data_IF_909182574128
#
_entry.id   IF_909182574128
#
_cell.length_a   1.000
_cell.length_b   1.000
_cell.length_c   1.000
_cell.angle_alpha   90.00
_cell.angle_beta   90.00
_cell.angle_gamma   90.00
#
_symmetry.space_group_name_H-M   'P 1'
#
loop_
_entity.id
_entity.type
_entity.pdbx_description
1 polymer ?
#
# COMPACT_ATOMS: atom_id res chain seq x y z
N UNK A 1 -4.60 21.14 -13.74
CA UNK A 1 -3.91 22.35 -13.21
C UNK A 1 -2.82 23.06 -13.89
N UNK A 2 -2.77 24.66 -14.20
CA UNK A 2 -1.75 24.90 -14.81
C UNK A 2 -0.32 24.41 -14.31
N UNK A 3 0.49 24.77 -15.39
CA UNK A 3 1.94 24.38 -16.02
C UNK A 3 2.90 25.20 -15.04
N UNK A 4 2.83 25.42 -13.72
CA UNK A 4 2.93 26.69 -12.64
C UNK A 4 3.76 25.52 -11.58
N UNK A 5 4.62 25.96 -11.06
CA UNK A 5 5.34 25.54 -9.74
C UNK A 5 4.04 25.72 -8.37
N UNK A 6 3.98 24.72 -7.87
CA UNK A 6 2.85 24.61 -6.30
C UNK A 6 3.63 24.43 -5.33
N UNK A 7 2.67 24.45 -4.44
CA UNK A 7 3.49 24.07 -3.03
C UNK A 7 1.98 23.45 -2.96
N UNK A 8 1.91 22.42 -1.33
CA UNK A 8 1.03 21.74 -0.58
C UNK A 8 1.27 21.53 0.93
N UNK A 9 0.71 21.40 2.14
CA UNK A 9 0.89 21.29 2.76
C UNK A 9 0.50 20.20 3.56
N UNK A 10 1.28 19.25 4.39
CA UNK A 10 0.76 18.33 5.01
C UNK A 10 0.52 18.64 6.33
N UNK A 11 -0.49 18.88 7.01
CA UNK A 11 -0.72 19.59 8.31
C UNK A 11 -0.64 18.38 9.64
N UNK A 12 -0.22 18.37 10.14
CA UNK A 12 -0.21 17.73 11.97
C UNK A 12 -1.55 18.06 12.53
N UNK A 13 -1.76 16.90 13.35
CA UNK A 13 -1.28 15.60 13.32
C UNK A 13 -1.57 15.00 12.10
N UNK A 14 -2.80 15.25 11.32
CA UNK A 14 -3.69 14.24 10.45
C UNK A 14 -2.60 13.66 8.95
N UNK A 15 -1.54 14.70 8.38
CA UNK A 15 -0.92 14.38 7.53
C UNK A 15 -2.06 14.19 6.07
N UNK A 16 -2.75 15.43 5.84
CA UNK A 16 -3.68 14.93 5.03
C UNK A 16 -3.52 16.61 3.96
N UNK A 17 -3.56 15.81 2.70
CA UNK A 17 -2.72 17.16 2.00
C UNK A 17 -3.80 17.88 1.89
N UNK A 18 -2.82 19.96 2.08
CA UNK A 18 -4.26 20.42 2.30
C UNK A 18 -4.66 21.05 0.96
N UNK A 19 -4.25 20.46 -0.03
CA UNK A 19 -4.97 20.46 -1.21
C UNK A 19 -5.03 18.72 -1.92
N UNK A 20 -6.34 18.30 -2.33
CA UNK A 20 -6.01 17.06 -3.26
C UNK A 20 -7.05 16.84 -4.40
N UNK A 21 -6.88 16.43 -5.46
CA UNK A 21 -7.75 16.39 -6.63
C UNK A 21 -8.41 15.06 -6.67
N UNK A 22 -8.34 13.56 -5.54
CA UNK A 22 -8.64 12.81 -5.69
C UNK A 22 -8.38 12.26 -4.48
N UNK A 23 -9.46 11.65 -3.69
CA UNK A 23 -9.87 10.74 -2.67
C UNK A 23 -10.36 9.39 -2.76
N UNK A 24 -9.58 8.41 -3.02
CA UNK A 24 -9.88 6.54 -2.72
C UNK A 24 -10.13 6.34 -1.32
N UNK A 25 -11.03 5.77 -1.39
CA UNK A 25 -11.06 4.62 -0.18
C UNK A 25 -11.28 3.37 -0.16
N UNK A 26 -10.67 2.47 -0.17
CA UNK A 26 -10.98 1.13 0.02
C UNK A 26 -11.34 0.07 1.12
N UNK A 27 -12.30 -0.26 1.28
CA UNK A 27 -13.30 -1.11 2.55
C UNK A 27 -13.03 -2.59 1.78
N UNK A 28 -12.51 -2.91 3.02
CA UNK A 28 -12.55 -4.95 3.14
C UNK A 28 -13.33 -5.84 1.94
N UNK A 29 -14.37 -5.14 1.67
CA UNK A 29 -14.84 -5.97 0.54
C UNK A 29 -13.81 -5.93 -1.04
N UNK A 30 -13.36 -4.21 -0.90
CA UNK A 30 -12.57 -4.37 -2.24
C UNK A 30 -11.26 -4.88 -2.10
N UNK A 31 -10.58 -5.70 -1.19
CA UNK A 31 -9.72 -7.11 -1.09
C UNK A 31 -10.43 -8.03 -1.02
N UNK A 32 -11.59 -8.72 -1.58
CA UNK A 32 -12.13 -10.47 -1.54
C UNK A 32 -10.90 -11.14 -1.74
N UNK A 33 -10.54 -12.11 -1.05
CA UNK A 33 -9.18 -13.05 -1.62
C UNK A 33 -7.96 -12.60 -1.48
N UNK A 34 -7.90 -11.50 -0.68
CA UNK A 34 -6.54 -11.29 -0.33
C UNK A 34 -6.33 -11.13 1.01
N UNK A 35 -6.93 -11.87 1.89
CA UNK A 35 -6.64 -12.24 3.26
C UNK A 35 -6.98 -13.97 2.89
N UNK A 36 -5.41 -14.53 4.28
CA UNK A 36 -5.14 -15.62 4.15
C UNK A 36 -6.40 -16.22 4.68
N UNK A 37 -7.26 -15.66 5.96
CA UNK A 37 -8.11 -16.36 6.43
C UNK A 37 -9.57 -15.72 5.95
N UNK A 38 -10.14 -16.63 5.03
CA UNK A 38 -11.45 -16.26 3.97
C UNK A 38 -12.49 -16.26 5.03
N UNK A 39 -12.42 -17.28 6.69
CA UNK A 39 -13.61 -17.35 7.22
C UNK A 39 -14.03 -15.87 8.17
N UNK A 40 -12.45 -15.46 9.01
CA UNK A 40 -12.18 -14.23 9.52
C UNK A 40 -12.65 -13.38 8.35
N UNK A 41 -12.29 -12.85 7.58
CA UNK A 41 -12.86 -11.83 6.43
C UNK A 41 -14.68 -12.00 6.20
N UNK A 42 -14.76 -12.99 6.16
CA UNK A 42 -16.46 -13.18 5.98
C UNK A 42 -17.27 -12.85 7.22
N UNK A 43 -16.88 -13.43 8.11
CA UNK A 43 -17.49 -12.98 9.36
C UNK A 43 -16.66 -11.16 9.53
N UNK A 44 -16.02 -11.18 9.92
CA UNK A 44 -15.96 -9.58 9.38
C UNK A 44 -16.77 -8.17 8.54
N UNK A 45 -16.78 -9.05 6.85
CA UNK A 45 -17.40 -8.49 6.21
C UNK A 45 -18.86 -8.08 6.88
N UNK A 46 -19.75 -9.64 7.29
CA UNK A 46 -20.76 -9.62 7.53
C UNK A 46 -21.12 -8.70 9.08
N UNK A 47 -20.19 -7.84 9.46
CA UNK A 47 -20.43 -7.65 11.06
C UNK A 47 -20.50 -5.57 10.15
N UNK A 48 -19.37 -5.31 9.37
CA UNK A 48 -19.39 -4.00 8.64
C UNK A 48 -18.08 -4.14 7.46
N UNK A 49 -18.13 -3.34 6.68
CA UNK A 49 -17.19 -3.42 5.27
C UNK A 49 -16.22 -1.98 5.85
N UNK A 50 -15.64 -2.45 6.82
CA UNK A 50 -14.47 -1.63 7.51
C UNK A 50 -13.47 -1.27 6.60
N UNK A 51 -13.44 0.51 6.91
CA UNK A 51 -12.00 1.08 6.02
C UNK A 51 -10.68 0.33 6.06
N UNK A 52 -10.21 0.04 5.27
CA UNK A 52 -8.83 -0.76 5.51
C UNK A 52 -7.90 0.35 5.11
N UNK A 53 -7.86 1.26 4.31
CA UNK A 53 -6.97 2.31 3.41
C UNK A 53 -7.55 3.00 3.03
N UNK A 54 -6.81 4.55 2.70
CA UNK A 54 -7.21 5.48 2.23
C UNK A 54 -5.62 5.94 1.47
N UNK A 55 -6.40 6.76 0.14
CA UNK A 55 -5.06 7.28 -0.69
C UNK A 55 -5.84 9.06 -1.17
N UNK A 56 -4.69 9.84 -0.72
CA UNK A 56 -5.53 11.31 -1.38
C UNK A 56 -3.73 11.46 -2.53
N UNK A 57 -4.44 11.74 -3.53
CA UNK A 57 -3.97 12.05 -4.62
C UNK A 57 -3.68 13.74 -5.25
N UNK A 58 -2.94 14.14 -5.57
CA UNK A 58 -2.56 15.25 -6.21
C UNK A 58 -2.35 15.10 -7.74
N UNK A 59 -3.28 15.48 -9.02
CA UNK A 59 -3.47 15.41 -10.15
C UNK A 59 -2.78 15.95 -10.75
N UNK A 60 -1.75 14.82 -11.86
CA UNK A 60 -0.71 15.84 -12.72
C UNK A 60 -0.79 14.90 -13.88
N UNK A 61 -0.67 15.46 -15.22
CA UNK A 61 -0.62 14.09 -16.63
C UNK A 61 -0.42 13.09 -16.11
N UNK A 62 -0.86 12.04 -16.80
CA UNK A 62 -0.28 11.00 -17.02
C UNK A 62 0.54 10.61 -17.71
N UNK A 63 1.73 11.47 -18.18
CA UNK A 63 2.84 11.48 -19.32
C UNK A 63 4.08 11.31 -18.71
N UNK A 64 5.50 10.94 -19.40
CA UNK A 64 6.57 11.28 -19.21
C UNK A 64 7.21 12.44 -19.09
N UNK A 65 8.26 12.37 -17.76
CA UNK A 65 8.19 13.79 -17.25
C UNK A 65 7.23 13.97 -16.46
N UNK A 66 6.22 13.55 -16.36
CA UNK A 66 5.45 14.31 -14.99
C UNK A 66 5.79 13.29 -13.65
N UNK A 67 5.88 13.74 -12.47
CA UNK A 67 5.84 13.45 -11.26
C UNK A 67 4.29 13.00 -10.34
N UNK A 68 3.86 11.95 -10.28
CA UNK A 68 2.19 11.70 -9.34
C UNK A 68 2.93 11.69 -8.10
N UNK A 69 2.23 12.14 -7.07
CA UNK A 69 2.37 12.65 -5.80
C UNK A 69 1.12 12.29 -4.54
N UNK A 70 1.30 11.58 -3.33
CA UNK A 70 0.27 11.85 -2.63
C UNK A 70 0.71 11.27 -1.37
N UNK A 71 -0.31 10.52 -0.76
CA UNK A 71 -0.66 10.44 0.60
C UNK A 71 -1.66 9.32 0.62
N UNK A 72 -0.82 7.88 1.58
CA UNK A 72 -1.79 6.51 1.61
C UNK A 72 -1.41 6.47 3.13
N UNK A 73 -2.69 6.82 3.70
CA UNK A 73 -3.10 6.11 5.32
C UNK A 73 -3.66 4.78 5.31
N UNK A 74 -2.88 3.55 5.91
CA UNK A 74 -3.83 2.54 6.16
C UNK A 74 -3.69 2.54 7.30
N UNK A 75 -5.14 1.84 7.80
CA UNK A 75 -5.43 1.90 9.07
C UNK A 75 -5.18 0.65 10.16
N UNK A 76 -5.15 1.10 11.16
CA UNK A 76 -4.66 -0.36 12.18
C UNK A 76 -5.55 -1.78 12.00
N UNK A 77 -5.22 -2.62 12.26
CA UNK A 77 -6.53 -3.61 12.36
C UNK A 77 -6.06 -5.10 11.89
N UNK A 78 -6.86 -6.03 11.41
CA UNK A 78 -6.48 -7.44 10.94
C UNK A 78 -7.53 -8.29 10.57
N UNK A 79 -7.12 -9.10 9.82
CA UNK A 79 -8.23 -9.60 9.24
C UNK A 79 -7.36 -11.15 9.76
N UNK A 80 -8.21 -12.23 11.01
CA UNK A 80 -7.40 -12.76 11.30
C UNK A 80 -6.31 -13.01 12.13
N UNK A 81 -5.10 -13.58 11.38
CA UNK A 81 -3.85 -12.95 12.30
C UNK A 81 -3.11 -12.12 10.95
N UNK A 82 -3.63 -11.55 9.92
CA UNK A 82 -2.88 -10.51 8.68
C UNK A 82 -3.41 -9.59 8.91
N UNK A 83 -2.29 -8.64 9.48
CA UNK A 83 -2.38 -7.15 9.38
C UNK A 83 -3.10 -6.55 8.04
N UNK A 84 -4.17 -4.87 8.11
CA UNK A 84 -4.57 -4.55 7.07
C UNK A 84 -3.15 -3.73 6.58
N UNK A 85 -3.86 -3.70 4.82
CA UNK A 85 -2.87 -3.71 3.71
C UNK A 85 -3.32 -2.85 2.66
N UNK A 86 -2.74 -2.12 1.72
CA UNK A 86 -2.86 -1.79 0.87
C UNK A 86 -3.23 -3.00 -0.26
N UNK A 87 -4.03 -3.17 -1.77
CA UNK A 87 -3.88 -4.17 -2.19
C UNK A 87 -2.70 -4.04 -2.80
N UNK A 88 -1.83 -3.25 -3.26
CA UNK A 88 -0.67 -3.75 -3.65
C UNK A 88 -0.82 -3.69 -5.37
N UNK A 89 -0.09 -3.88 -6.04
CA UNK A 89 0.22 -3.71 -7.47
C UNK A 89 1.81 -3.82 -8.05
N UNK A 90 1.91 -4.08 -9.43
CA UNK A 90 2.91 -3.90 -10.10
C UNK A 90 2.44 -2.51 -11.06
N UNK A 91 3.65 -1.39 -11.51
CA UNK A 91 3.33 -0.69 -11.85
C UNK A 91 3.08 -0.68 -13.95
N UNK A 92 2.24 -0.41 -14.71
CA UNK A 92 1.73 -1.17 -15.69
C UNK A 92 2.96 -0.76 -16.82
N UNK A 93 3.97 0.34 -17.00
CA UNK A 93 5.00 0.42 -17.23
C UNK A 93 6.18 -0.41 -16.45
N UNK A 94 6.62 -1.48 -16.04
CA UNK A 94 7.53 -2.42 -15.30
C UNK A 94 8.73 -0.94 -14.98
N UNK A 95 9.11 -0.50 -16.40
CA UNK A 95 10.52 0.10 -16.39
C UNK A 95 10.22 1.33 -15.13
N UNK A 96 9.55 1.29 -14.37
CA UNK A 96 9.30 2.69 -13.64
C UNK A 96 9.34 2.53 -12.28
N UNK A 97 9.93 3.31 -11.33
CA UNK A 97 10.05 3.06 -10.28
C UNK A 97 9.47 4.10 -8.75
N UNK A 98 9.35 3.61 -7.62
CA UNK A 98 8.50 4.71 -6.77
C UNK A 98 9.34 4.68 -5.36
N UNK A 99 9.21 6.10 -5.27
CA UNK A 99 9.73 6.37 -3.74
C UNK A 99 8.64 6.95 -2.57
N UNK A 100 8.91 5.94 -1.32
CA UNK A 100 7.87 6.30 0.12
C UNK A 100 8.63 6.34 0.84
N UNK A 101 8.25 7.92 1.71
CA UNK A 101 8.72 8.46 2.61
C UNK A 101 7.61 8.25 4.21
N UNK A 102 7.77 7.44 4.87
CA UNK A 102 6.93 6.91 6.17
C UNK A 102 7.03 8.60 6.84
N UNK A 103 5.94 8.82 7.05
CA UNK A 103 5.20 10.27 7.86
C UNK A 103 4.81 9.96 9.43
N UNK A 104 4.19 8.54 9.00
CA UNK A 104 3.40 8.34 10.87
C UNK A 104 3.32 6.60 11.27
N UNK A 105 3.26 6.16 12.07
CA UNK A 105 2.98 4.49 12.06
C UNK A 105 4.21 4.19 12.06
N UNK A 106 3.80 2.52 11.97
CA UNK A 106 5.06 1.67 11.72
C UNK A 106 4.28 -0.01 11.00
N UNK A 107 4.74 -0.55 10.06
CA UNK A 107 4.43 -1.12 9.31
C UNK A 107 5.72 -1.75 8.62
N UNK A 108 4.91 -2.18 7.19
CA UNK A 108 6.04 -3.11 6.55
C UNK A 108 5.56 -2.63 5.33
N UNK A 109 6.84 -2.58 4.31
CA UNK A 109 6.49 -2.64 2.59
C UNK A 109 6.82 -4.31 2.11
N UNK A 110 5.90 -4.83 1.46
CA UNK A 110 5.97 -6.33 1.21
C UNK A 110 6.20 -5.47 -0.22
N UNK A 111 7.75 -6.50 -1.25
CA UNK A 111 8.03 -5.93 -2.28
C UNK A 111 8.29 -7.39 -3.05
N UNK A 112 7.89 -7.76 -4.94
CA UNK A 112 8.49 -8.99 -5.44
C UNK A 112 8.31 -8.49 -6.72
N UNK A 113 9.17 -9.14 -7.03
CA UNK A 113 9.50 -8.91 -8.63
C UNK A 113 8.83 -10.09 -9.72
N UNK A 114 8.56 -10.21 -10.78
CA UNK A 114 8.33 -11.22 -11.57
C UNK A 114 9.37 -12.57 -11.70
N UNK A 115 10.54 -12.15 -11.13
CA UNK A 115 11.26 -13.51 -11.44
C UNK A 115 11.51 -14.40 -9.84
N UNK A 116 10.68 -13.42 -8.92
CA UNK A 116 10.36 -14.44 -7.43
C UNK A 116 11.19 -14.24 -6.63
N UNK A 117 11.86 -12.72 -6.50
CA UNK A 117 12.62 -12.36 -5.44
C UNK A 117 11.77 -11.79 -4.43
N UNK A 118 11.26 -11.62 -3.46
CA UNK A 118 10.55 -10.82 -2.31
C UNK A 118 10.86 -10.54 -1.18
N UNK A 119 10.91 -9.17 -1.24
CA UNK A 119 11.97 -8.55 0.30
C UNK A 119 10.54 -7.24 1.17
N UNK A 120 10.71 -7.43 1.95
CA UNK A 120 9.90 -6.98 3.15
C UNK A 120 10.88 -6.18 4.34
N UNK A 121 10.51 -4.24 3.95
CA UNK A 121 11.15 -3.85 4.74
C UNK A 121 10.33 -3.17 5.93
N UNK A 122 10.94 -2.87 6.43
CA UNK A 122 10.44 -1.62 7.41
C UNK A 122 9.86 -0.25 7.28
N UNK A 123 8.71 0.12 7.47
CA UNK A 123 8.31 1.22 7.92
C UNK A 123 8.27 2.02 8.88
N UNK A 124 8.69 3.46 9.13
CA UNK A 124 8.59 3.76 10.71
C UNK A 124 9.01 5.33 10.22
N UNK A 125 8.34 6.28 10.81
CA UNK A 125 8.89 7.91 10.38
C UNK A 125 10.13 8.22 10.26
N UNK A 126 10.37 8.93 9.31
CA UNK A 126 11.73 9.48 8.41
C UNK A 126 12.45 8.18 7.80
N UNK A 127 11.83 7.21 7.85
CA UNK A 127 12.15 6.06 6.50
C UNK A 127 11.97 6.27 5.55
N UNK A 128 12.66 6.93 4.49
CA UNK A 128 12.54 6.64 3.07
C UNK A 128 13.03 4.92 2.09
N UNK A 129 12.00 5.02 1.51
CA UNK A 129 12.07 3.18 0.93
C UNK A 129 12.06 3.48 -0.43
N UNK A 130 12.42 3.05 -1.27
CA UNK A 130 12.78 2.95 -3.39
C UNK A 130 12.39 1.34 -3.49
N UNK A 131 11.14 1.66 -4.28
CA UNK A 131 10.73 0.37 -4.91
C UNK A 131 11.03 0.37 -6.43
N UNK A 132 12.45 -0.75 -6.48
CA UNK A 132 13.40 -0.17 -8.28
C UNK A 132 11.82 -0.36 -9.11
N UNK A 133 12.15 -0.04 -10.73
CA UNK A 133 11.57 -1.01 -11.29
C UNK A 133 11.07 -1.98 -11.59
N UNK A 134 10.03 -2.56 -11.92
CA UNK A 134 9.51 -4.21 -11.90
C UNK A 134 9.31 -4.82 -10.59
N UNK A 135 9.08 -3.94 -9.79
CA UNK A 135 9.24 -5.21 -8.43
C UNK A 135 7.25 -4.11 -8.26
N UNK A 136 6.69 -5.12 -7.66
CA UNK A 136 5.12 -5.18 -7.11
C UNK A 136 5.69 -4.17 -5.54
N UNK A 137 4.50 -3.64 -5.18
CA UNK A 137 4.43 -3.42 -3.66
C UNK A 137 3.20 -3.24 -2.73
N UNK A 138 3.29 -2.97 -1.61
CA UNK A 138 1.65 -3.46 -0.97
C UNK A 138 2.11 -2.84 0.48
N UNK A 139 1.81 -1.79 0.84
CA UNK A 139 2.15 -1.17 2.51
C UNK A 139 1.05 -2.21 3.35
N UNK A 140 1.85 -2.38 4.83
CA UNK A 140 1.02 -3.45 5.66
C UNK A 140 1.55 -2.70 7.21
N UNK A 141 0.04 -1.96 7.32
CA UNK A 141 0.24 -1.41 8.67
C UNK A 141 0.07 -2.15 9.68
N UNK A 142 1.12 -2.32 10.99
CA UNK A 142 1.31 -2.56 11.89
C UNK A 142 1.21 -2.39 13.44
N UNK A 143 1.02 -1.22 13.29
CA UNK A 143 0.65 -0.13 14.38
C UNK A 143 -0.84 -0.68 15.14
N UNK A 144 -0.93 -0.72 16.58
CA UNK A 144 -2.04 -1.04 17.27
C UNK A 144 -3.05 -0.24 17.42
N UNK A 145 -3.10 1.46 16.96
CA UNK A 145 -3.57 2.52 17.15
C UNK A 145 -3.40 3.34 16.38
N UNK A 146 -2.30 3.39 15.90
CA UNK A 146 -2.06 4.67 14.59
C UNK A 146 -1.92 4.32 13.53
N UNK A 147 -2.46 5.00 12.31
CA UNK A 147 -2.24 5.08 10.44
C UNK A 147 -0.93 4.71 10.81
N UNK A 148 -0.79 3.97 9.50
CA UNK A 148 0.57 4.40 8.86
C UNK A 148 1.03 4.79 7.51
N UNK A 149 1.10 5.83 7.95
CA UNK A 149 1.07 7.36 6.97
C UNK A 149 2.06 6.87 5.91
N UNK A 150 2.05 7.24 4.77
CA UNK A 150 3.18 7.45 3.54
C UNK A 150 2.99 8.30 2.69
N UNK A 151 3.92 9.24 2.30
CA UNK A 151 4.27 10.28 1.23
C UNK A 151 4.48 9.60 0.28
N UNK A 152 4.20 9.59 -1.10
CA UNK A 152 4.69 8.60 -2.71
C UNK A 152 5.04 9.64 -3.34
N UNK A 153 5.61 9.18 -4.22
CA UNK A 153 5.82 9.44 -5.71
C UNK A 153 6.63 9.03 -6.64
N UNK A 154 5.83 8.80 -7.67
CA UNK A 154 6.15 8.14 -8.82
C UNK A 154 5.84 8.84 -10.63
N UNK A 155 6.22 8.23 -11.30
CA UNK A 155 6.59 8.62 -12.58
C UNK A 155 4.71 8.46 -13.59
N UNK A 156 4.14 9.67 -14.01
CA UNK A 156 2.74 9.81 -14.31
C UNK A 156 2.65 8.99 -15.21
N UNK A 157 3.92 8.29 -16.04
CA UNK A 157 3.24 7.63 -17.11
C UNK A 157 3.17 5.59 -16.67
N UNK A 158 3.45 6.04 -15.19
CA UNK A 158 3.80 4.40 -14.29
C UNK A 158 2.45 3.73 -14.60
N UNK A 159 1.16 3.94 -15.03
CA UNK A 159 0.05 3.43 -14.44
C UNK A 159 0.35 2.05 -13.31
N UNK A 160 -1.09 1.39 -13.55
CA UNK A 160 -1.18 0.92 -12.20
C UNK A 160 -1.90 -0.62 -12.86
N UNK A 161 -1.00 -2.14 -12.28
CA UNK A 161 -1.75 -3.39 -12.90
C UNK A 161 -1.95 -4.04 -11.32
N UNK A 162 -3.20 -4.09 -10.95
CA UNK A 162 -3.55 -4.90 -9.97
C UNK A 162 -3.56 -6.40 -10.32
N UNK A 163 -4.29 -6.24 -11.14
CA UNK A 163 -4.93 -7.76 -11.99
C UNK A 163 -3.87 -9.01 -11.64
N UNK A 164 -2.41 -8.58 -11.76
CA UNK A 164 -1.34 -10.33 -11.44
C UNK A 164 -1.35 -10.36 -10.29
N UNK A 165 -1.87 -9.13 -9.19
CA UNK A 165 -1.17 -9.23 -7.93
C UNK A 165 -2.99 -10.11 -7.13
N UNK A 166 -3.77 -9.28 -7.50
CA UNK A 166 -5.29 -9.98 -7.20
C UNK A 166 -5.19 -11.39 -7.68
N UNK A 167 -4.50 -12.11 -8.98
CA UNK A 167 -4.88 -13.53 -9.12
C UNK A 167 -3.79 -14.20 -8.38
N UNK A 168 -2.61 -13.89 -7.82
CA UNK A 168 -1.73 -14.52 -7.55
C UNK A 168 -1.04 -14.31 -5.85
N UNK A 169 -1.52 -13.28 -5.66
CA UNK A 169 -0.79 -12.35 -4.16
C UNK A 169 0.28 -11.87 -4.11
N UNK A 170 0.66 -11.89 -2.94
CA UNK A 170 2.16 -12.00 -2.77
C UNK A 170 2.83 -12.98 -1.66
N UNK A 171 3.78 -13.21 -1.95
CA UNK A 171 4.74 -14.34 -1.44
C UNK A 171 5.09 -14.48 0.07
N UNK A 172 5.20 -13.25 1.07
CA UNK A 172 5.08 -13.12 1.64
C UNK A 172 4.13 -12.45 2.81
N UNK A 173 3.20 -12.79 3.50
CA UNK A 173 2.62 -12.26 4.40
C UNK A 173 3.13 -12.11 6.17
N UNK A 174 2.57 -10.36 6.48
CA UNK A 174 2.87 -10.12 7.63
C UNK A 174 1.88 -10.22 8.71
N UNK A 175 2.05 -11.23 9.40
CA UNK A 175 1.15 -11.59 10.55
C UNK A 175 1.55 -11.22 11.95
N UNK A 176 0.43 -11.34 12.87
CA UNK A 176 0.56 -11.24 14.13
C UNK A 176 0.39 -12.63 14.83
N UNK A 177 1.20 -12.69 15.51
CA UNK A 177 1.61 -13.86 16.76
C UNK A 177 1.83 -13.81 18.00
N UNK A 178 1.58 -15.23 18.69
CA UNK A 178 1.64 -14.56 20.40
C UNK A 178 2.93 -14.54 20.16
N UNK A 179 4.31 -14.70 19.79
CA UNK A 179 5.95 -14.17 19.83
C UNK A 179 5.94 -12.71 18.80
N UNK A 180 4.92 -11.90 18.50
CA UNK A 180 5.06 -10.81 17.60
C UNK A 180 4.99 -10.79 16.42
N UNK A 181 5.30 -9.71 15.46
CA UNK A 181 5.08 -9.59 13.89
C UNK A 181 5.90 -10.64 13.68
N UNK A 182 4.99 -11.83 12.52
CA UNK A 182 6.07 -12.03 11.82
C UNK A 182 6.05 -12.16 10.29
N UNK A 183 7.21 -12.69 9.55
CA UNK A 183 6.76 -12.81 8.28
C UNK A 183 6.80 -14.25 7.71
N UNK A 184 5.91 -14.69 7.04
CA UNK A 184 5.61 -16.31 6.87
C UNK A 184 5.52 -16.07 5.36
N UNK A 185 5.61 -17.02 4.45
CA UNK A 185 5.19 -17.64 3.35
C UNK A 185 3.79 -17.78 3.56
N UNK A 186 2.77 -16.89 1.66
CA UNK A 186 2.31 -17.22 1.65
C UNK A 186 1.56 -18.38 1.12
N UNK A 187 0.75 -19.56 2.00
CA UNK A 187 0.89 -20.99 1.52
C UNK A 187 -0.14 -21.15 -0.17
N UNK A 188 -0.57 -20.00 -0.18
CA UNK A 188 -1.57 -19.89 -1.51
C UNK A 188 -0.52 -19.19 -2.78
N UNK A 189 0.43 -18.87 -2.42
CA UNK A 189 1.07 -18.19 -3.45
C UNK A 189 1.25 -19.20 -4.64
N UNK A 190 1.01 -18.82 -5.80
CA UNK A 190 1.33 -19.08 -7.06
C UNK A 190 1.78 -18.85 -8.32
N UNK A 191 3.18 -18.99 -8.21
CA UNK A 191 3.31 -18.75 -9.67
C UNK A 191 2.99 -19.16 -10.99
N UNK A 192 2.28 -18.39 -11.86
CA UNK A 192 1.95 -19.02 -12.76
C UNK A 192 2.79 -18.68 -13.74
#
# INVERSE_FOLDING_TARGET
>A
MPDLPFTFTLPTPELIPSHYDNHIQRRLSALKGQFLDEKAYAEMLEREDTLLYEVYEIKRPQAAGELLTGISVVHPGKVGGEFFMTKGHFHAVLETAEVYLCLKGEGFMVMENPEGECVVERLAPGKVLYVPPRWAHRSVCTSRQEDLVTFFIYPGNSGHDYGTIEQQGFRKLVMDSPAGIVIVDNPRWNKK
#
